data_IF_611759597335
#
_entry.id   IF_611759597335
#
_cell.length_a   1.000
_cell.length_b   1.000
_cell.length_c   1.000
_cell.angle_alpha   90.00
_cell.angle_beta   90.00
_cell.angle_gamma   90.00
#
_symmetry.space_group_name_H-M   'P 1'
#
loop_
_entity.id
_entity.type
_entity.pdbx_description
1 polymer ?
#
# COMPACT_ATOMS: atom_id res chain seq x y z
N UNK A 1 41.56 54.93 -19.04
CA UNK A 1 41.74 53.17 -19.92
C UNK A 1 40.44 52.00 -19.39
N UNK A 2 40.09 51.65 -20.91
CA UNK A 2 39.17 50.46 -20.78
C UNK A 2 39.07 49.15 -20.10
N UNK A 3 38.67 48.45 -19.22
CA UNK A 3 38.82 47.35 -18.54
C UNK A 3 38.26 46.35 -19.66
N UNK A 4 39.60 45.77 -19.88
CA UNK A 4 39.18 44.63 -20.54
C UNK A 4 38.65 43.28 -19.89
N UNK A 5 37.40 43.11 -20.00
CA UNK A 5 36.61 42.16 -19.87
C UNK A 5 37.16 40.50 -20.35
N UNK A 6 37.96 40.23 -19.49
CA UNK A 6 38.65 38.90 -19.75
C UNK A 6 37.63 37.97 -19.87
N UNK A 7 36.97 37.02 -20.34
CA UNK A 7 36.08 36.26 -20.19
C UNK A 7 36.75 35.23 -19.93
N UNK A 8 36.74 34.18 -19.35
CA UNK A 8 37.71 32.85 -18.31
C UNK A 8 37.25 31.98 -19.69
N UNK A 9 38.51 31.77 -19.86
CA UNK A 9 38.99 30.58 -20.77
C UNK A 9 38.10 29.38 -20.63
N UNK A 10 38.24 28.89 -18.68
CA UNK A 10 37.28 27.94 -18.37
C UNK A 10 36.17 27.69 -18.74
N UNK A 11 35.45 29.15 -18.32
CA UNK A 11 33.63 28.73 -18.61
C UNK A 11 33.16 28.59 -19.60
N UNK A 12 33.81 29.42 -20.94
CA UNK A 12 33.35 28.48 -22.14
C UNK A 12 33.83 27.17 -22.40
N UNK A 13 34.76 26.57 -21.99
CA UNK A 13 35.40 25.50 -22.65
C UNK A 13 34.44 24.21 -21.70
N UNK A 14 33.72 24.57 -20.76
CA UNK A 14 33.22 23.76 -19.50
C UNK A 14 31.59 23.90 -20.45
N UNK A 15 31.45 25.00 -21.18
CA UNK A 15 30.00 25.05 -21.60
C UNK A 15 30.01 24.19 -22.84
N UNK A 16 31.16 24.53 -23.62
CA UNK A 16 31.05 23.73 -25.14
C UNK A 16 31.71 22.44 -24.48
N UNK A 17 32.28 21.64 -23.57
CA UNK A 17 32.21 20.20 -22.55
C UNK A 17 31.06 19.95 -22.68
N UNK A 18 30.15 20.74 -22.14
CA UNK A 18 29.11 19.96 -21.48
C UNK A 18 28.14 19.58 -22.57
N UNK A 19 27.71 20.91 -23.82
CA UNK A 19 26.97 20.97 -24.70
C UNK A 19 27.34 19.71 -25.68
N UNK A 20 28.78 19.32 -26.44
CA UNK A 20 28.84 18.03 -26.85
C UNK A 20 28.64 17.01 -26.24
N UNK A 21 28.72 16.94 -24.93
CA UNK A 21 28.62 15.94 -23.63
C UNK A 21 26.61 15.38 -24.11
N UNK A 22 26.16 16.09 -24.16
CA UNK A 22 24.56 16.54 -24.48
C UNK A 22 24.33 15.87 -25.93
N UNK A 23 25.04 16.76 -27.36
CA UNK A 23 25.15 16.06 -28.72
C UNK A 23 25.59 14.49 -28.56
N UNK A 24 26.42 14.15 -27.80
CA UNK A 24 26.59 12.85 -27.89
C UNK A 24 25.85 11.71 -27.06
N UNK A 25 24.81 12.07 -26.39
CA UNK A 25 23.82 11.33 -25.58
C UNK A 25 22.55 10.80 -26.34
N UNK A 26 22.94 9.91 -27.33
CA UNK A 26 21.81 9.21 -27.98
C UNK A 26 21.35 8.16 -26.78
N UNK A 27 20.18 8.03 -26.41
CA UNK A 27 19.31 7.45 -25.43
C UNK A 27 18.67 6.24 -26.47
N UNK A 28 18.87 4.70 -26.03
CA UNK A 28 18.04 3.78 -26.47
C UNK A 28 16.86 4.07 -25.98
N UNK A 29 15.66 4.51 -26.73
CA UNK A 29 14.48 5.04 -26.27
C UNK A 29 13.91 3.56 -26.04
N UNK A 30 14.39 2.43 -27.11
CA UNK A 30 13.84 0.96 -26.89
C UNK A 30 14.15 0.04 -25.29
N UNK A 31 15.41 0.18 -24.94
CA UNK A 31 15.79 0.61 -23.73
C UNK A 31 15.42 1.21 -22.39
N UNK A 32 15.04 2.22 -22.88
CA UNK A 32 14.38 3.36 -21.80
C UNK A 32 12.81 2.69 -21.72
N UNK A 33 12.06 2.32 -22.50
CA UNK A 33 10.72 2.05 -22.28
C UNK A 33 10.37 0.74 -22.16
N UNK A 34 11.09 -0.30 -22.45
CA UNK A 34 11.82 -1.88 -21.86
C UNK A 34 11.72 -1.65 -20.16
N UNK A 35 12.88 -1.01 -20.05
CA UNK A 35 13.29 -0.88 -18.58
C UNK A 35 12.32 -0.54 -17.68
N UNK A 36 11.52 1.30 -17.88
CA UNK A 36 10.14 1.63 -17.70
C UNK A 36 9.12 0.71 -17.22
N UNK A 37 9.22 -0.14 -18.58
CA UNK A 37 7.75 -1.09 -17.83
C UNK A 37 8.39 -1.96 -17.30
N UNK A 38 9.14 -2.76 -17.01
CA UNK A 38 9.87 -3.17 -16.12
C UNK A 38 9.75 -2.80 -14.45
N UNK A 39 10.74 -1.41 -14.27
CA UNK A 39 10.48 -0.83 -13.21
C UNK A 39 9.10 -0.68 -13.14
N UNK A 40 8.12 0.09 -13.82
CA UNK A 40 6.51 -0.32 -13.66
C UNK A 40 6.07 -1.07 -13.12
N UNK A 41 6.04 -2.47 -13.63
CA UNK A 41 5.65 -3.81 -13.30
C UNK A 41 6.30 -4.12 -11.92
N UNK A 42 7.94 -3.44 -11.66
CA UNK A 42 8.11 -3.69 -9.59
C UNK A 42 7.64 -2.80 -9.04
N UNK A 43 7.64 -1.75 -9.76
CA UNK A 43 6.82 -1.01 -8.21
C UNK A 43 5.04 -1.14 -8.31
N UNK A 44 4.37 -2.07 -9.19
CA UNK A 44 2.69 -2.14 -8.88
C UNK A 44 3.22 -3.61 -8.28
N UNK A 45 4.09 -4.64 -8.69
CA UNK A 45 4.34 -6.03 -8.24
C UNK A 45 4.41 -4.83 -5.78
N UNK A 46 5.66 -3.97 -5.88
CA UNK A 46 5.92 -3.37 -4.57
C UNK A 46 4.50 -2.95 -3.50
N UNK A 47 3.61 -2.84 -4.75
CA UNK A 47 2.42 -1.39 -4.07
C UNK A 47 0.98 -2.95 -3.86
N UNK A 48 1.57 -3.99 -4.34
CA UNK A 48 -0.08 -4.91 -4.51
C UNK A 48 0.87 -5.52 -3.40
N UNK A 49 2.07 -5.94 -3.00
CA UNK A 49 2.66 -6.91 -2.34
C UNK A 49 2.30 -5.70 -0.56
N UNK A 50 2.16 -4.60 -0.85
CA UNK A 50 1.98 -3.04 0.95
C UNK A 50 0.42 -3.19 0.58
N UNK A 51 -0.47 -3.32 0.27
CA UNK A 51 -2.16 -3.63 -0.15
C UNK A 51 -2.35 -4.23 1.39
N UNK A 52 -1.92 -5.36 2.14
CA UNK A 52 -2.31 -5.95 3.23
C UNK A 52 -2.96 -5.23 4.20
N UNK A 53 -2.20 -3.38 4.00
CA UNK A 53 -2.55 -2.45 5.35
C UNK A 53 -2.70 -1.97 4.49
N UNK A 54 -4.56 -1.38 4.81
CA UNK A 54 -4.78 -0.45 4.21
C UNK A 54 -4.58 1.00 4.48
N UNK A 55 -4.53 1.83 2.92
CA UNK A 55 -4.66 3.56 2.63
C UNK A 55 -2.98 3.67 2.33
N UNK A 56 -3.25 3.78 0.89
CA UNK A 56 -2.55 5.25 0.80
C UNK A 56 -3.00 6.47 0.49
N UNK A 57 -1.67 6.99 1.28
CA UNK A 57 -2.18 8.76 2.01
C UNK A 57 -1.83 8.50 3.58
N UNK A 58 -1.34 7.67 4.35
CA UNK A 58 -0.65 8.29 5.70
C UNK A 58 0.51 9.15 5.37
N UNK A 59 0.12 10.22 6.15
CA UNK A 59 1.28 11.38 6.42
C UNK A 59 1.72 10.97 7.29
N UNK A 60 2.90 10.94 7.70
CA UNK A 60 3.13 10.25 9.47
C UNK A 60 3.57 11.23 10.48
N UNK A 61 2.43 11.60 10.91
CA UNK A 61 1.99 12.75 11.85
C UNK A 61 2.95 12.50 13.13
N UNK A 62 4.23 13.14 13.77
CA UNK A 62 4.57 12.08 14.77
C UNK A 62 4.84 13.47 15.79
N UNK A 63 2.88 13.06 16.14
CA UNK A 63 3.52 14.25 17.84
C UNK A 63 4.68 13.82 19.06
N UNK A 64 5.46 14.16 19.18
CA UNK A 64 6.57 13.84 20.06
C UNK A 64 5.74 13.94 21.20
N UNK A 65 5.92 12.82 22.15
CA UNK A 65 6.01 13.03 23.42
C UNK A 65 7.66 13.29 24.26
N UNK A 66 7.87 13.96 25.10
CA UNK A 66 8.80 14.30 25.21
C UNK A 66 9.29 13.31 26.72
N UNK A 67 9.87 12.35 26.56
CA UNK A 67 10.26 11.74 27.75
C UNK A 67 11.86 12.71 28.27
N UNK A 68 11.24 12.91 29.52
CA UNK A 68 12.19 13.60 30.44
C UNK A 68 13.37 12.38 30.99
N UNK A 69 14.43 11.73 30.53
CA UNK A 69 15.24 10.99 31.45
C UNK A 69 16.13 11.76 32.38
N UNK A 70 16.06 11.37 34.00
CA UNK A 70 16.77 12.72 34.79
C UNK A 70 18.42 11.73 35.18
N UNK A 71 19.24 12.61 35.28
CA UNK A 71 20.57 12.41 35.56
C UNK A 71 21.67 11.46 34.83
N UNK A 72 23.01 11.66 34.58
CA UNK A 72 24.60 12.45 35.26
C UNK A 72 25.35 12.27 34.59
N UNK A 73 25.96 13.27 34.18
CA UNK A 73 27.37 12.59 33.02
C UNK A 73 28.29 14.13 33.27
N UNK A 74 28.89 14.85 33.89
CA UNK A 74 30.01 15.75 33.51
C UNK A 74 30.87 16.07 32.54
N UNK A 75 31.00 16.98 31.71
CA UNK A 75 32.39 17.18 31.49
C UNK A 75 32.19 16.81 29.62
N UNK A 76 32.90 18.44 29.07
CA UNK A 76 33.20 18.70 27.61
C UNK A 76 31.90 19.25 26.85
N UNK A 77 32.48 20.30 26.51
CA UNK A 77 32.17 20.87 25.84
C UNK A 77 31.92 21.45 24.39
N UNK A 78 30.95 20.59 23.42
CA UNK A 78 30.12 21.15 21.95
C UNK A 78 29.13 21.29 21.73
N UNK A 79 28.97 22.62 21.11
CA UNK A 79 28.28 23.04 20.55
C UNK A 79 27.02 22.66 20.13
N UNK A 80 25.85 22.52 21.25
CA UNK A 80 24.87 21.90 20.80
C UNK A 80 24.56 23.09 19.03
N UNK A 81 24.25 22.11 18.24
CA UNK A 81 23.67 22.72 17.10
C UNK A 81 22.29 22.70 17.68
N UNK A 82 21.30 22.90 18.53
CA UNK A 82 19.55 22.71 18.73
C UNK A 82 19.58 23.19 16.80
N UNK A 83 19.18 22.12 15.92
CA UNK A 83 18.59 22.40 14.86
C UNK A 83 17.42 21.94 16.02
N UNK A 84 16.52 23.20 15.52
CA UNK A 84 15.00 22.94 16.05
C UNK A 84 14.32 22.01 15.04
N UNK A 85 13.99 21.26 16.01
CA UNK A 85 12.94 20.45 15.52
C UNK A 85 11.49 20.80 14.87
N UNK A 86 11.80 21.42 13.65
CA UNK A 86 10.77 21.83 13.20
C UNK A 86 9.63 20.41 13.36
N UNK A 87 8.52 21.14 14.39
CA UNK A 87 7.44 20.05 14.15
C UNK A 87 6.58 21.08 12.71
N UNK A 88 5.90 19.54 12.63
CA UNK A 88 5.39 19.99 10.80
C UNK A 88 4.60 21.09 11.16
N UNK A 89 5.13 21.66 9.63
CA UNK A 89 4.09 23.46 10.07
C UNK A 89 2.64 23.34 9.98
N UNK A 90 2.24 24.05 10.85
CA UNK A 90 0.63 23.92 10.63
C UNK A 90 -0.19 24.10 9.51
N UNK A 91 -1.25 24.00 9.68
CA UNK A 91 -2.65 24.22 8.38
C UNK A 91 -1.77 25.35 7.29
N UNK A 92 -1.74 25.37 6.10
CA UNK A 92 -1.47 26.84 5.38
C UNK A 92 -2.88 27.12 4.79
N UNK A 93 -2.69 28.13 4.36
CA UNK A 93 -3.57 28.49 3.51
C UNK A 93 -3.80 28.68 2.33
N UNK A 94 -2.41 28.89 1.87
CA UNK A 94 -1.94 29.04 0.33
C UNK A 94 -1.49 27.98 -0.35
N UNK A 95 -2.40 26.73 -0.09
CA UNK A 95 -1.29 25.16 -0.19
C UNK A 95 -2.64 24.71 -1.43
N UNK A 96 -3.09 25.86 -2.50
CA UNK A 96 -3.86 24.91 -3.26
C UNK A 96 -5.45 25.62 -3.47
N UNK A 97 -5.94 25.07 -4.49
CA UNK A 97 -7.56 26.08 -4.38
C UNK A 97 -8.71 25.88 -3.45
N UNK A 98 -8.06 24.87 -2.51
CA UNK A 98 -8.95 24.35 -1.21
C UNK A 98 -7.46 23.79 -0.73
N UNK A 99 -7.51 24.88 0.77
CA UNK A 99 -6.21 24.73 1.18
C UNK A 99 -6.23 23.94 2.31
N UNK A 100 -5.34 23.40 3.28
CA UNK A 100 -5.08 22.77 4.27
C UNK A 100 -5.97 23.46 5.46
N UNK A 101 -5.65 24.00 5.65
CA UNK A 101 -6.73 25.40 6.86
C UNK A 101 -8.42 24.84 6.38
N UNK A 102 -8.97 24.84 5.38
CA UNK A 102 -10.42 24.96 4.76
C UNK A 102 -10.47 23.44 5.41
N UNK A 103 -9.70 22.57 5.24
CA UNK A 103 -9.78 20.65 4.91
C UNK A 103 -10.08 20.87 6.52
N UNK A 104 -9.39 21.67 7.68
CA UNK A 104 -8.97 21.07 9.44
C UNK A 104 -10.46 22.22 9.64
N UNK A 105 -10.77 22.82 9.30
CA UNK A 105 -11.90 23.95 9.71
C UNK A 105 -12.77 23.00 9.34
N UNK A 106 -13.47 22.36 8.06
CA UNK A 106 -14.18 21.75 7.73
C UNK A 106 -14.42 20.05 8.57
N UNK A 107 -13.37 19.89 8.68
CA UNK A 107 -13.04 18.16 9.73
C UNK A 107 -13.99 18.87 10.94
N UNK A 108 -13.37 20.03 11.50
CA UNK A 108 -13.81 20.41 12.71
C UNK A 108 -15.49 20.86 13.06
N UNK A 109 -15.57 21.41 11.81
CA UNK A 109 -17.18 21.33 11.66
C UNK A 109 -17.88 20.09 11.66
N UNK A 110 -17.49 19.31 10.96
CA UNK A 110 -18.40 17.79 11.09
C UNK A 110 -18.36 17.10 12.76
N UNK A 111 -16.92 17.01 13.65
CA UNK A 111 -16.63 16.86 14.28
C UNK A 111 -18.15 17.25 15.54
N UNK A 112 -18.02 16.43 16.80
CA UNK A 112 -18.93 16.91 17.39
C UNK A 112 -18.04 17.83 18.27
N UNK A 113 -18.97 18.47 19.35
CA UNK A 113 -18.74 19.55 20.29
C UNK A 113 -17.32 18.93 21.23
N UNK A 114 -16.41 19.53 21.18
CA UNK A 114 -15.14 18.98 22.13
C UNK A 114 -13.54 20.28 21.69
N UNK A 115 -12.86 20.00 22.49
CA UNK A 115 -11.56 20.39 21.66
C UNK A 115 -10.61 20.20 20.64
N UNK A 116 -9.60 21.09 20.35
CA UNK A 116 -8.53 20.35 19.06
C UNK A 116 -7.67 20.84 19.45
N UNK A 117 -6.57 20.31 18.90
CA UNK A 117 -5.75 20.66 18.63
C UNK A 117 -4.76 19.50 17.86
N UNK A 118 -3.65 19.53 18.15
CA UNK A 118 -2.74 18.89 16.78
C UNK A 118 -3.08 18.92 15.03
N UNK A 119 -3.09 19.86 14.74
CA UNK A 119 -3.52 20.42 13.59
C UNK A 119 -2.51 20.07 12.48
N UNK A 120 -3.21 19.39 11.53
CA UNK A 120 -1.87 18.99 10.34
C UNK A 120 -2.74 18.73 9.25
N UNK A 121 -2.09 19.52 8.10
CA UNK A 121 -3.54 19.52 6.54
C UNK A 121 -2.20 19.26 5.73
N UNK A 122 -2.96 19.12 4.55
CA UNK A 122 -2.55 19.35 3.17
C UNK A 122 -3.52 19.83 2.11
N UNK A 123 -3.42 20.82 1.47
CA UNK A 123 -4.61 21.02 0.48
C UNK A 123 -4.25 20.54 -0.94
N UNK A 124 -5.22 20.60 -2.03
CA UNK A 124 -5.30 20.29 -2.85
C UNK A 124 -4.20 20.89 -4.03
N UNK A 125 -3.11 21.36 -3.53
CA UNK A 125 -2.08 21.98 -4.59
C UNK A 125 -0.56 20.67 -4.45
N UNK A 126 -0.54 19.91 -3.38
CA UNK A 126 0.35 19.11 -2.54
C UNK A 126 0.29 18.05 -2.88
N UNK A 127 1.34 17.16 -3.35
CA UNK A 127 1.42 15.69 -3.44
C UNK A 127 1.77 14.89 -1.99
N UNK A 128 1.17 13.58 -1.60
CA UNK A 128 0.92 12.72 -2.39
C UNK A 128 -1.16 13.12 -3.02
N UNK A 129 -1.40 14.09 -1.79
CA UNK A 129 -3.11 14.30 -1.97
C UNK A 129 -3.59 14.94 -0.90
N UNK A 130 -4.22 16.01 -0.59
CA UNK A 130 -5.27 16.20 0.43
C UNK A 130 -5.93 15.67 1.62
N UNK A 131 -5.42 16.10 2.79
CA UNK A 131 -5.87 15.41 4.24
C UNK A 131 -6.21 16.53 5.34
N UNK A 132 -6.80 16.29 5.82
CA UNK A 132 -6.74 16.75 7.18
C UNK A 132 -6.48 15.90 8.25
N UNK A 133 -5.81 16.44 9.48
CA UNK A 133 -5.76 15.88 11.35
C UNK A 133 -6.27 16.99 11.67
N UNK A 134 -6.47 16.37 13.09
CA UNK A 134 -6.90 16.91 14.34
C UNK A 134 -7.16 15.81 15.65
N UNK A 135 -6.16 16.43 16.73
CA UNK A 135 -6.44 15.96 17.80
C UNK A 135 -7.73 16.34 18.71
N UNK A 136 -8.68 15.49 18.58
CA UNK A 136 -10.19 15.67 19.42
C UNK A 136 -10.52 15.27 20.78
N UNK A 137 -10.82 16.22 21.34
CA UNK A 137 -10.91 16.06 22.88
C UNK A 137 -12.47 16.36 23.11
N UNK A 138 -13.19 15.35 23.46
CA UNK A 138 -14.68 15.75 24.08
C UNK A 138 -14.59 15.45 25.73
N UNK A 139 -13.75 15.37 26.15
CA UNK A 139 -13.42 15.13 27.91
C UNK A 139 -13.25 13.58 28.24
N UNK A 140 -13.06 12.74 27.25
CA UNK A 140 -12.77 11.32 28.01
C UNK A 140 -11.75 11.12 27.44
N UNK A 141 -10.96 11.85 26.90
CA UNK A 141 -9.37 11.49 26.45
C UNK A 141 -9.55 12.06 25.17
N UNK A 142 -8.27 12.54 24.27
CA UNK A 142 -7.49 12.66 23.17
C UNK A 142 -7.32 11.77 22.12
N UNK A 143 -8.06 11.79 21.43
CA UNK A 143 -7.94 10.82 20.01
C UNK A 143 -7.15 12.05 18.41
N UNK A 144 -6.84 10.98 17.82
CA UNK A 144 -6.49 11.74 16.99
C UNK A 144 -7.36 11.34 15.51
N UNK A 145 -7.98 12.14 14.90
CA UNK A 145 -8.72 12.25 13.47
C UNK A 145 -8.13 12.33 12.49
N UNK A 146 -8.03 12.00 11.91
CA UNK A 146 -8.09 12.43 9.89
C UNK A 146 -8.74 11.93 9.00
N UNK A 147 -8.78 12.83 7.91
CA UNK A 147 -9.45 12.68 6.39
C UNK A 147 -9.31 12.68 5.81
N UNK A 148 -8.99 11.66 4.46
CA UNK A 148 -7.58 11.77 3.60
C UNK A 148 -8.93 12.04 2.10
N UNK A 149 -8.30 12.28 1.05
CA UNK A 149 -9.06 12.84 -0.40
C UNK A 149 -8.36 12.82 -1.50
N UNK A 150 -9.31 11.87 -2.57
CA UNK A 150 -8.57 11.16 -3.85
C UNK A 150 -9.30 11.51 -4.61
N UNK A 151 -9.15 10.62 -5.92
CA UNK A 151 -9.61 10.34 -7.13
C UNK A 151 -9.46 8.70 -7.13
N UNK A 152 -10.31 7.85 -7.56
CA UNK A 152 -10.56 6.55 -7.65
C UNK A 152 -11.20 6.49 -8.86
N UNK A 153 -11.06 5.23 -9.66
CA UNK A 153 -11.61 4.94 -10.76
C UNK A 153 -13.25 3.96 -10.14
N UNK A 154 -14.11 4.66 -10.38
CA UNK A 154 -15.34 4.06 -9.95
C UNK A 154 -15.88 2.37 -10.85
N UNK A 155 -15.79 1.93 -9.71
CA UNK A 155 -16.31 0.36 -9.83
C UNK A 155 -14.78 -0.86 -10.82
N UNK A 156 -13.25 -0.32 -10.45
CA UNK A 156 -12.80 -1.00 -11.02
C UNK A 156 -11.81 -2.01 -9.71
N UNK A 157 -10.88 -2.80 -9.90
CA UNK A 157 -10.62 -3.35 -8.92
C UNK A 157 -10.57 -3.32 -7.52
N UNK A 158 -9.40 -1.96 -7.66
CA UNK A 158 -9.00 -0.96 -6.94
C UNK A 158 -10.12 -0.56 -5.77
N UNK A 159 -11.15 0.06 -6.45
CA UNK A 159 -12.40 0.53 -5.25
C UNK A 159 -13.10 -0.87 -4.91
N UNK A 160 -12.95 -1.73 -5.34
CA UNK A 160 -13.91 -2.86 -4.67
C UNK A 160 -13.15 -3.36 -3.50
N UNK A 161 -11.88 -3.61 -3.55
CA UNK A 161 -11.17 -3.66 -2.64
C UNK A 161 -10.57 -2.32 -1.23
N UNK A 162 -10.56 -1.58 -1.71
CA UNK A 162 -10.44 -0.42 -0.60
C UNK A 162 -11.93 -0.33 0.57
N UNK A 163 -12.84 -0.91 -0.52
CA UNK A 163 -14.29 -0.88 0.30
C UNK A 163 -14.81 -2.15 0.61
N UNK A 164 -13.91 -3.23 0.49
CA UNK A 164 -14.28 -4.40 1.43
C UNK A 164 -13.68 -4.74 2.60
N UNK A 165 -13.67 -5.58 3.51
CA UNK A 165 -13.75 -6.08 5.00
C UNK A 165 -12.43 -6.69 4.17
N UNK A 166 -11.32 -6.22 4.77
CA UNK A 166 -10.00 -7.19 5.14
C UNK A 166 -10.82 -8.88 5.54
N UNK A 167 -9.84 -9.79 5.12
CA UNK A 167 -10.15 -11.06 5.33
C UNK A 167 -9.38 -11.07 6.94
N UNK A 168 -10.25 -11.86 7.79
CA UNK A 168 -9.99 -12.55 9.10
C UNK A 168 -8.68 -12.75 9.55
N UNK A 169 -8.78 -13.59 8.15
CA UNK A 169 -7.50 -14.58 8.20
C UNK A 169 -5.65 -13.73 8.47
N UNK A 170 -5.79 -12.68 8.21
CA UNK A 170 -5.07 -11.55 7.60
C UNK A 170 -5.09 -10.35 8.82
N UNK A 171 -6.26 -10.04 8.82
CA UNK A 171 -6.56 -8.59 9.80
C UNK A 171 -7.56 -8.78 10.68
N UNK A 172 -7.01 -9.37 11.97
CA UNK A 172 -8.23 -9.31 13.19
C UNK A 172 -9.10 -8.09 13.11
N UNK A 173 -9.78 -7.88 13.38
CA UNK A 173 -11.19 -6.57 14.03
C UNK A 173 -12.59 -7.42 14.56
N UNK A 174 -12.67 -5.93 15.57
CA UNK A 174 -14.01 -6.33 16.21
C UNK A 174 -15.29 -6.14 15.24
N UNK A 175 -15.02 -5.64 13.85
CA UNK A 175 -16.20 -5.38 13.20
C UNK A 175 -15.86 -4.81 12.35
N UNK A 176 -16.38 -5.06 11.23
CA UNK A 176 -16.40 -4.71 9.73
C UNK A 176 -17.97 -4.95 8.76
N UNK A 177 -18.08 -3.71 8.34
CA UNK A 177 -19.50 -4.05 7.37
C UNK A 177 -18.96 -3.04 6.45
N UNK A 178 -19.51 -3.83 5.18
CA UNK A 178 -19.64 -3.06 3.67
C UNK A 178 -21.24 -2.93 3.29
N UNK A 179 -21.70 -1.62 2.43
CA UNK A 179 -22.71 -1.43 2.30
C UNK A 179 -22.61 -0.70 0.66
N UNK A 180 -23.73 -0.86 0.05
CA UNK A 180 -24.03 -0.29 -1.09
C UNK A 180 -24.90 0.78 -1.30
N UNK A 181 -24.96 2.42 -1.27
CA UNK A 181 -25.60 3.41 -1.05
C UNK A 181 -26.75 3.58 -2.11
N UNK A 182 -27.67 4.26 -2.20
CA UNK A 182 -28.85 3.88 -2.92
C UNK A 182 -27.70 4.89 -4.54
N UNK A 183 -26.66 5.98 -3.82
CA UNK A 183 -26.31 6.12 -5.23
C UNK A 183 -25.03 5.79 -6.07
N UNK A 184 -25.25 4.83 -5.43
CA UNK A 184 -24.19 3.47 -6.28
C UNK A 184 -22.67 3.54 -5.08
N UNK A 185 -22.66 4.80 -4.48
CA UNK A 185 -21.38 5.09 -3.56
C UNK A 185 -21.15 3.28 -2.86
N UNK A 186 -19.60 3.21 -2.40
CA UNK A 186 -19.78 1.67 -1.83
C UNK A 186 -18.85 2.39 -0.84
N UNK A 187 -19.05 1.96 0.84
CA UNK A 187 -18.74 2.32 2.07
C UNK A 187 -18.26 1.30 2.59
N UNK A 188 -17.14 1.32 3.53
CA UNK A 188 -16.54 0.20 4.21
C UNK A 188 -16.52 0.95 5.65
N UNK A 189 -17.14 -0.14 6.56
CA UNK A 189 -16.79 0.82 8.43
C UNK A 189 -15.88 -0.02 9.16
N UNK A 190 -14.90 -0.25 9.62
CA UNK A 190 -13.66 -0.62 9.88
C UNK A 190 -13.34 -0.27 11.36
N UNK A 191 -13.83 -1.50 12.02
CA UNK A 191 -13.69 -1.35 14.11
C UNK A 191 -12.07 -2.54 14.38
N UNK A 192 -11.26 -1.76 14.57
CA UNK A 192 -10.26 -3.26 15.12
C UNK A 192 -9.03 -2.13 15.38
N UNK A 193 -7.94 -2.89 15.43
CA UNK A 193 -6.91 -2.41 15.84
C UNK A 193 -5.37 -1.80 14.84
N UNK A 194 -4.36 -0.86 15.77
CA UNK A 194 -3.39 -0.62 14.22
C UNK A 194 -2.55 -1.37 14.15
N UNK A 195 -2.30 -2.46 15.22
CA UNK A 195 -1.63 -3.69 14.32
C UNK A 195 -2.34 -5.14 14.57
N UNK A 196 -2.73 -5.83 14.08
CA UNK A 196 -3.26 -6.77 13.98
C UNK A 196 -3.04 -8.01 14.60
N UNK A 197 -1.73 -8.22 15.71
CA UNK A 197 -1.13 -8.85 16.33
C UNK A 197 -1.44 -8.42 17.67
N UNK A 198 -1.75 -7.46 17.66
CA UNK A 198 -2.01 -6.35 18.85
C UNK A 198 -0.90 -6.14 20.08
N UNK A 199 0.23 -6.26 19.55
CA UNK A 199 1.71 -5.76 20.06
C UNK A 199 1.52 -4.21 20.87
N UNK A 200 -0.13 -3.41 20.70
CA UNK A 200 -0.13 -2.45 21.07
C UNK A 200 -2.00 -2.35 21.22
N UNK A 201 -2.29 -1.86 22.51
CA UNK A 201 -3.93 -1.58 22.33
C UNK A 201 -4.38 -0.19 21.78
N UNK A 202 -3.66 0.30 20.74
CA UNK A 202 -3.96 1.34 20.11
C UNK A 202 -4.87 0.97 18.80
N UNK A 203 -6.12 1.32 19.23
CA UNK A 203 -7.33 1.34 18.60
C UNK A 203 -7.51 1.77 16.95
N UNK A 204 -7.44 1.33 16.14
CA UNK A 204 -7.96 2.23 14.49
C UNK A 204 -9.34 1.73 13.85
N UNK A 205 -9.99 2.19 14.28
CA UNK A 205 -11.28 2.91 13.22
C UNK A 205 -11.69 3.79 11.96
N UNK A 206 -11.97 2.97 10.90
CA UNK A 206 -12.01 3.97 9.83
C UNK A 206 -13.20 3.68 9.11
N UNK A 207 -13.75 5.17 7.89
CA UNK A 207 -14.98 4.76 7.04
C UNK A 207 -13.76 5.04 5.25
N UNK A 208 -14.11 4.05 4.73
CA UNK A 208 -13.59 4.52 3.60
C UNK A 208 -15.13 3.94 2.52
N UNK A 209 -14.88 5.35 1.72
CA UNK A 209 -16.46 5.69 0.53
C UNK A 209 -15.52 5.98 -0.56
N UNK A 210 -16.18 5.10 -1.47
CA UNK A 210 -15.89 5.68 -3.07
C UNK A 210 -17.31 5.50 -3.61
N UNK A 211 -17.41 7.08 -3.99
CA UNK A 211 -18.38 7.19 -5.09
C UNK A 211 -18.80 6.92 -6.38
N UNK A 212 -19.70 6.92 -6.89
CA UNK A 212 -19.89 6.52 -7.99
C UNK A 212 -19.49 7.45 -8.93
N UNK A 213 -18.98 8.66 -8.65
CA UNK A 213 -18.33 9.86 -9.66
C UNK A 213 -16.77 9.64 -9.38
N UNK A 214 -16.27 8.79 -8.81
CA UNK A 214 -14.76 8.04 -8.62
C UNK A 214 -14.04 8.92 -7.22
N UNK A 215 -15.15 9.60 -6.48
CA UNK A 215 -14.50 10.14 -5.08
C UNK A 215 -14.14 9.24 -4.03
N UNK A 216 -12.34 9.13 -3.54
CA UNK A 216 -12.14 8.21 -3.05
C UNK A 216 -12.26 9.30 -1.21
N UNK A 217 -12.90 8.85 -0.58
CA UNK A 217 -12.78 10.10 1.30
C UNK A 217 -12.49 8.50 2.53
N UNK A 218 -11.86 8.58 2.58
CA UNK A 218 -11.07 7.77 4.04
C UNK A 218 -11.22 8.80 5.62
N UNK A 219 -11.57 8.02 6.50
CA UNK A 219 -11.97 8.95 7.74
C UNK A 219 -11.04 7.98 8.71
N UNK A 220 -10.15 8.33 9.74
CA UNK A 220 -9.79 7.36 10.46
C UNK A 220 -10.05 8.06 11.97
N UNK A 221 -9.87 7.30 12.90
CA UNK A 221 -9.41 7.60 14.08
C UNK A 221 -8.67 6.83 15.06
N UNK A 222 -8.34 7.04 15.77
CA UNK A 222 -7.66 6.09 16.88
C UNK A 222 -8.22 6.48 18.67
N UNK A 223 -7.90 5.63 19.62
CA UNK A 223 -8.27 5.86 20.85
C UNK A 223 -6.72 6.57 21.41
N UNK A 224 -6.21 7.10 20.77
CA UNK A 224 -5.04 7.72 21.19
C UNK A 224 -4.78 9.10 20.33
N UNK A 225 -3.92 10.07 20.85
CA UNK A 225 -3.60 11.29 20.21
C UNK A 225 -2.73 11.34 19.03
N UNK A 226 -2.55 10.22 18.83
CA UNK A 226 -1.39 9.60 17.72
C UNK A 226 -1.41 8.40 16.84
N UNK A 227 -1.35 8.18 15.70
CA UNK A 227 -1.42 6.64 15.42
C UNK A 227 -0.28 5.87 15.96
N UNK A 228 1.04 6.34 16.00
CA UNK A 228 1.83 5.59 17.07
C UNK A 228 2.53 7.08 17.83
N UNK A 229 3.55 6.27 18.52
CA UNK A 229 4.51 6.96 19.78
C UNK A 229 3.87 7.47 21.29
N UNK A 230 2.48 7.36 21.12
CA UNK A 230 1.27 8.38 22.29
C UNK A 230 0.78 6.82 22.59
N UNK A 231 0.63 7.00 24.09
CA UNK A 231 -0.32 6.14 24.72
C UNK A 231 -1.41 6.44 24.64
N UNK A 232 -2.49 5.33 24.81
CA UNK A 232 -4.01 4.80 24.73
C UNK A 232 -4.37 6.66 25.92
N UNK A 233 -4.98 7.32 25.48
CA UNK A 233 -5.85 7.80 26.49
C UNK A 233 -7.35 7.95 27.01
N UNK A 234 -8.05 6.93 25.79
CA UNK A 234 -9.35 6.10 26.13
C UNK A 234 -9.52 5.07 25.81
N UNK A 235 -10.50 4.48 25.54
CA UNK A 235 -10.77 2.53 25.70
C UNK A 235 -10.88 2.80 23.72
N UNK A 236 -12.27 3.49 23.64
CA UNK A 236 -12.97 3.13 22.44
C UNK A 236 -12.22 4.71 21.31
N UNK A 237 -12.06 5.14 20.67
CA UNK A 237 -11.96 6.01 19.55
C UNK A 237 -13.46 6.97 19.99
N UNK A 238 -13.46 7.92 19.32
CA UNK A 238 -14.25 9.00 19.61
C UNK A 238 -16.18 8.67 19.38
N UNK A 239 -15.29 8.33 17.86
CA UNK A 239 -16.64 8.23 16.87
C UNK A 239 -17.28 7.04 16.56
N UNK A 240 -18.96 7.24 16.79
CA UNK A 240 -19.38 6.51 15.95
C UNK A 240 -19.56 6.10 14.77
N UNK A 241 -19.76 4.80 14.50
CA UNK A 241 -19.31 4.15 12.60
C UNK A 241 -20.69 4.79 12.46
N UNK A 242 -21.77 5.34 12.85
CA UNK A 242 -22.49 5.84 12.30
C UNK A 242 -21.91 7.82 11.91
N UNK A 243 -21.33 8.09 12.67
CA UNK A 243 -20.68 9.79 12.80
C UNK A 243 -19.51 9.76 11.57
N UNK A 244 -18.98 8.56 11.47
CA UNK A 244 -17.78 8.82 10.77
C UNK A 244 -18.52 8.42 9.15
N UNK A 245 -19.74 7.58 8.70
CA UNK A 245 -20.48 7.60 7.93
C UNK A 245 -20.72 8.82 7.39
N UNK A 246 -21.14 9.75 8.15
CA UNK A 246 -21.88 11.23 8.13
C UNK A 246 -20.57 11.77 7.47
N UNK A 247 -19.38 11.67 8.25
CA UNK A 247 -18.30 12.64 7.64
C UNK A 247 -18.28 12.09 6.46
N UNK A 248 -17.76 11.41 6.03
CA UNK A 248 -17.37 10.59 4.93
C UNK A 248 -18.35 11.01 4.12
N UNK A 249 -19.57 11.44 3.95
CA UNK A 249 -20.63 11.49 3.22
C UNK A 249 -21.00 13.05 2.76
N UNK A 250 -20.05 13.77 3.72
CA UNK A 250 -20.06 15.04 3.65
C UNK A 250 -20.01 15.87 2.12
N UNK A 251 -20.91 16.74 1.89
CA UNK A 251 -20.72 17.20 -0.03
C UNK A 251 -20.08 18.29 0.34
N UNK A 252 -19.18 18.85 1.32
CA UNK A 252 -17.91 19.94 1.16
C UNK A 252 -16.83 18.89 0.57
N UNK A 253 -16.44 17.50 1.18
CA UNK A 253 -15.22 17.25 0.88
C UNK A 253 -15.07 16.84 -1.15
N UNK A 254 -16.42 16.77 -1.76
CA UNK A 254 -16.72 16.96 -3.28
C UNK A 254 -15.67 18.19 -3.92
N UNK A 255 -16.07 19.64 -3.34
CA UNK A 255 -15.04 20.42 -3.90
C UNK A 255 -13.86 20.31 -3.87
N UNK A 256 -12.95 19.73 -3.06
CA UNK A 256 -11.74 20.02 -2.60
C UNK A 256 -11.18 18.47 -3.30
N UNK A 257 -11.62 17.43 -3.89
CA UNK A 257 -11.17 16.62 -4.19
C UNK A 257 -11.34 17.05 -6.21
N UNK A 258 -12.63 17.40 -6.56
CA UNK A 258 -12.37 18.42 -7.86
C UNK A 258 -11.39 19.55 -7.98
N UNK A 259 -10.95 19.77 -7.01
CA UNK A 259 -9.81 20.80 -7.15
C UNK A 259 -8.55 20.33 -6.90
N UNK A 260 -8.23 19.44 -6.87
CA UNK A 260 -7.07 18.52 -6.77
C UNK A 260 -6.90 18.33 -8.16
N UNK A 261 -5.26 18.71 -8.69
CA UNK A 261 -4.28 19.00 -10.06
C UNK A 261 -5.06 17.51 -10.66
N UNK A 262 -5.24 17.64 -12.14
CA UNK A 262 -4.90 16.58 -12.70
C UNK A 262 -3.68 15.91 -13.19
N UNK A 263 -3.27 14.40 -12.71
CA UNK A 263 -2.08 14.08 -13.57
C UNK A 263 -1.03 14.81 -14.73
N UNK A 264 -0.07 16.00 -14.75
CA UNK A 264 -0.07 16.18 -15.96
C UNK A 264 0.75 15.40 -16.97
N UNK A 265 0.41 13.93 -16.82
CA UNK A 265 0.77 12.82 -17.65
C UNK A 265 -0.28 12.94 -18.77
N UNK A 266 -1.79 13.61 -18.70
CA UNK A 266 -3.07 13.38 -19.62
C UNK A 266 -3.11 14.80 -20.63
N UNK A 267 -1.87 15.68 -20.65
CA UNK A 267 -2.13 16.57 -21.57
C UNK A 267 -1.27 16.57 -22.24
N UNK A 268 -2.35 15.71 -23.91
CA UNK A 268 -2.45 15.84 -25.08
C UNK A 268 -2.00 17.13 -25.33
N UNK A 269 -1.15 17.76 -25.37
CA UNK A 269 -1.00 19.54 -26.14
C UNK A 269 -1.77 19.54 -27.43
N UNK A 270 -2.86 20.16 -27.18
CA UNK A 270 -3.17 20.85 -28.54
C UNK A 270 -2.64 22.14 -29.00
N UNK A 271 -1.26 21.60 -29.18
CA UNK A 271 -0.29 22.87 -29.86
C UNK A 271 0.19 22.50 -31.49
N UNK A 272 -0.33 22.93 -32.63
CA UNK A 272 0.15 22.70 -33.89
C UNK A 272 0.56 21.40 -34.34
N UNK A 273 -0.47 20.80 -35.38
CA UNK A 273 -0.12 20.27 -35.97
C UNK A 273 0.55 20.54 -36.89
N UNK A 274 2.16 19.83 -37.45
CA UNK A 274 2.74 19.56 -38.21
C UNK A 274 2.53 17.86 -38.55
N UNK A 275 2.47 17.87 -39.75
CA UNK A 275 1.89 16.18 -39.91
C UNK A 275 3.18 15.47 -39.99
N UNK A 276 3.79 15.06 -38.95
CA UNK A 276 4.92 13.76 -38.89
C UNK A 276 4.25 12.32 -39.03
N UNK A 277 4.49 12.10 -39.88
CA UNK A 277 4.01 10.93 -40.74
C UNK A 277 4.87 9.36 -40.18
N UNK A 278 4.54 9.20 -38.68
CA UNK A 278 4.87 8.22 -38.63
C UNK A 278 3.51 7.35 -37.67
N UNK A 279 3.12 6.56 -38.25
CA UNK A 279 1.77 5.59 -37.60
C UNK A 279 2.54 4.87 -36.39
N UNK A 280 2.14 5.50 -35.20
CA UNK A 280 2.54 4.85 -34.00
C UNK A 280 1.28 3.50 -33.80
N UNK A 281 1.48 2.12 -33.58
CA UNK A 281 1.11 1.20 -33.26
C UNK A 281 0.26 1.55 -32.13
N UNK A 282 -1.14 1.69 -31.56
CA UNK A 282 -1.80 1.27 -30.29
C UNK A 282 -1.03 0.55 -29.55
N UNK A 283 0.47 0.72 -28.65
CA UNK A 283 0.16 -0.35 -28.15
C UNK A 283 -0.60 0.61 -26.91
N UNK A 284 -1.51 -0.25 -26.53
CA UNK A 284 -2.61 -0.23 -25.51
C UNK A 284 -1.09 -0.61 -24.32
N UNK A 285 -1.45 0.16 -23.43
CA UNK A 285 -0.79 -0.72 -22.35
C UNK A 285 -1.98 -2.24 -21.83
N UNK A 286 -1.08 -3.25 -22.46
CA UNK A 286 -1.74 -4.47 -21.88
C UNK A 286 -1.44 -4.50 -20.52
N UNK A 287 -2.33 -4.46 -19.56
CA UNK A 287 -1.81 -4.92 -18.38
C UNK A 287 -1.96 -6.55 -18.36
N UNK A 288 -0.58 -7.12 -17.70
CA UNK A 288 -0.52 -8.49 -18.18
C UNK A 288 -1.80 -9.28 -17.48
N UNK A 289 -2.85 -10.04 -18.21
CA UNK A 289 -3.76 -10.81 -17.51
C UNK A 289 -3.33 -11.28 -16.01
N UNK A 290 -4.48 -10.93 -15.42
CA UNK A 290 -4.17 -11.17 -13.92
C UNK A 290 -5.22 -12.80 -13.62
N UNK A 291 -4.67 -13.42 -13.09
CA UNK A 291 -5.74 -15.13 -13.08
C UNK A 291 -6.51 -14.67 -11.84
N UNK A 292 -8.00 -14.85 -12.10
CA UNK A 292 -8.59 -14.79 -10.98
C UNK A 292 -8.85 -15.33 -9.63
N UNK A 293 -8.98 -14.89 -8.80
CA UNK A 293 -8.34 -15.17 -7.46
C UNK A 293 -8.98 -16.81 -7.10
N UNK A 294 -10.46 -16.79 -7.31
CA UNK A 294 -11.56 -17.80 -7.08
C UNK A 294 -11.05 -18.81 -8.06
N UNK A 295 -10.56 -18.50 -9.50
CA UNK A 295 -10.03 -19.91 -9.68
C UNK A 295 -8.89 -20.24 -9.18
N UNK A 296 -7.82 -19.51 -9.00
CA UNK A 296 -6.82 -19.79 -8.06
C UNK A 296 -6.82 -21.40 -7.08
N UNK A 297 -8.81 -20.51 -6.25
CA UNK A 297 -8.64 -21.45 -4.82
C UNK A 297 -9.23 -22.32 -5.43
N UNK A 298 -9.63 -22.35 -6.10
CA UNK A 298 -10.65 -24.04 -6.71
C UNK A 298 -9.24 -24.78 -6.99
N UNK A 299 -8.27 -24.27 -8.38
CA UNK A 299 -7.29 -25.32 -8.87
C UNK A 299 -6.35 -25.32 -7.76
N UNK A 300 -5.72 -24.76 -6.42
CA UNK A 300 -5.40 -25.14 -5.68
C UNK A 300 -5.86 -26.47 -4.47
N UNK A 301 -7.22 -26.05 -4.09
CA UNK A 301 -8.41 -27.16 -3.76
C UNK A 301 -7.86 -28.57 -4.28
N UNK A 302 -8.27 -28.05 -5.53
CA UNK A 302 -8.25 -29.45 -6.38
C UNK A 302 -6.95 -30.30 -6.83
N UNK A 303 -5.47 -29.60 -6.45
CA UNK A 303 -4.13 -30.12 -6.00
C UNK A 303 -3.92 -30.48 -4.75
N UNK A 304 -4.17 -30.40 -3.33
CA UNK A 304 -4.48 -30.85 -2.51
C UNK A 304 -4.52 -32.23 -2.37
N UNK A 305 -3.38 -33.32 -1.32
CA UNK A 305 -3.09 -34.15 -1.28
C UNK A 305 -4.53 -35.01 -1.02
N UNK A 306 -4.46 -36.09 -0.98
CA UNK A 306 -5.62 -36.88 -0.61
C UNK A 306 -5.95 -37.02 1.46
N UNK A 307 -6.80 -36.78 1.83
CA UNK A 307 -7.04 -36.41 3.09
C UNK A 307 -6.80 -35.23 4.05
N UNK A 308 -6.38 -34.50 3.18
CA UNK A 308 -5.93 -32.66 3.46
C UNK A 308 -7.21 -32.15 2.61
N UNK A 309 -7.64 -31.39 4.00
CA UNK A 309 -9.70 -30.24 3.05
C UNK A 309 -9.07 -29.50 3.98
N UNK A 310 -9.96 -28.21 2.88
CA UNK A 310 -10.45 -27.05 3.15
C UNK A 310 -10.87 -26.89 4.19
N UNK A 311 -10.98 -26.05 5.29
CA UNK A 311 -12.10 -25.53 6.33
C UNK A 311 -12.30 -24.24 6.27
N UNK A 312 -11.90 -23.42 5.57
CA UNK A 312 -11.63 -22.08 5.26
C UNK A 312 -10.67 -21.13 3.79
N UNK A 313 -10.95 -20.59 3.62
CA UNK A 313 -10.28 -19.90 2.37
C UNK A 313 -10.49 -18.70 1.95
N UNK A 314 -10.06 -17.74 1.22
CA UNK A 314 -10.41 -16.20 0.69
C UNK A 314 -10.04 -16.61 -0.80
N UNK A 315 -9.72 -15.63 -1.62
CA UNK A 315 -9.54 -14.84 -2.72
C UNK A 315 -9.74 -13.76 -3.06
N UNK A 316 -9.73 -12.71 -2.42
CA UNK A 316 -9.80 -11.19 -2.26
C UNK A 316 -9.37 -10.38 -3.28
N UNK A 317 -8.04 -10.93 -3.54
CA UNK A 317 -7.06 -9.63 -5.13
C UNK A 317 -7.05 -11.14 -5.92
N UNK A 318 -7.17 -10.57 -7.58
CA UNK A 318 -6.57 -11.41 -8.24
C UNK A 318 -5.34 -11.38 -8.19
N UNK A 319 -5.07 -12.47 -8.85
CA UNK A 319 -3.46 -13.01 -9.11
C UNK A 319 -3.01 -13.59 -7.37
N UNK A 320 -4.25 -13.69 -6.36
CA UNK A 320 -4.04 -14.33 -5.22
C UNK A 320 -5.18 -14.65 -4.45
N UNK A 321 -4.97 -16.51 -3.80
CA UNK A 321 -5.58 -17.07 -3.46
C UNK A 321 -5.20 -17.76 -1.85
N UNK A 322 -5.63 -18.23 -0.87
CA UNK A 322 -6.00 -19.16 0.28
C UNK A 322 -6.49 -20.07 0.43
N UNK A 323 -6.14 -21.09 1.33
CA UNK A 323 -6.81 -21.67 2.13
C UNK A 323 -6.19 -22.12 3.21
N UNK A 324 -6.81 -22.67 4.70
CA UNK A 324 -6.90 -22.65 5.47
C UNK A 324 -6.85 -24.67 5.90
N UNK A 325 -5.37 -25.24 5.89
CA UNK A 325 -6.26 -26.59 6.00
C UNK A 325 -5.82 -27.16 7.24
N UNK A 326 -6.74 -28.13 7.88
CA UNK A 326 -6.85 -29.27 8.96
C UNK A 326 -7.25 -30.54 8.73
N UNK A 327 -6.15 -31.33 9.21
CA UNK A 327 -5.82 -33.08 8.83
C UNK A 327 -5.99 -33.49 10.17
N UNK A 328 -7.07 -32.87 11.30
CA UNK A 328 -6.67 -33.38 12.29
C UNK A 328 -6.01 -32.88 13.84
N UNK A 329 -4.94 -32.08 13.20
CA UNK A 329 -3.72 -31.83 14.06
C UNK A 329 -3.36 -30.34 14.34
N UNK A 330 -4.49 -29.34 13.52
CA UNK A 330 -4.87 -28.28 13.89
C UNK A 330 -4.78 -27.20 12.61
N UNK A 331 -4.73 -26.09 12.94
CA UNK A 331 -5.15 -25.19 11.14
C UNK A 331 -3.82 -25.05 10.51
N UNK A 332 -3.73 -24.75 9.17
CA UNK A 332 -2.23 -24.08 8.65
C UNK A 332 -2.49 -23.45 7.43
N UNK A 333 -2.16 -22.37 7.25
CA UNK A 333 -2.46 -21.61 6.35
C UNK A 333 -1.72 -21.92 5.16
N UNK A 334 -2.21 -22.08 4.19
CA UNK A 334 -1.52 -22.02 2.33
C UNK A 334 -2.48 -21.24 1.71
N UNK A 335 -1.23 -20.33 1.30
CA UNK A 335 -1.45 -18.97 0.50
C UNK A 335 -0.76 -19.04 -0.96
N UNK A 336 -1.19 -18.53 -1.87
CA UNK A 336 -0.44 -18.98 -2.99
C UNK A 336 -1.13 -17.16 -4.37
N UNK A 337 0.46 -17.49 -5.23
CA UNK A 337 0.63 -16.29 -5.98
C UNK A 337 0.37 -16.56 -7.26
N UNK A 338 -0.63 -16.23 -7.98
CA UNK A 338 -0.36 -17.14 -9.63
C UNK A 338 0.07 -15.58 -10.35
N UNK A 339 1.44 -15.47 -11.17
CA UNK A 339 1.11 -14.23 -11.69
C UNK A 339 1.75 -14.13 -13.50
N UNK A 340 1.03 -14.39 -14.25
CA UNK A 340 1.68 -14.22 -15.64
C UNK A 340 2.78 -13.35 -15.82
N UNK A 341 3.66 -13.33 -16.78
CA UNK A 341 4.26 -12.29 -17.27
C UNK A 341 5.64 -12.07 -16.37
N UNK A 342 6.00 -12.47 -15.80
CA UNK A 342 6.81 -12.24 -14.45
C UNK A 342 8.56 -12.82 -14.93
N UNK A 343 8.40 -13.00 -16.54
CA UNK A 343 9.71 -13.37 -17.40
C UNK A 343 11.07 -12.56 -16.91
N UNK A 344 11.20 -10.99 -16.95
CA UNK A 344 11.45 -9.67 -16.55
C UNK A 344 12.42 -10.50 -15.42
N UNK A 345 11.55 -10.46 -14.37
CA UNK A 345 11.68 -10.91 -12.84
C UNK A 345 12.72 -11.63 -12.65
N UNK A 346 13.12 -12.71 -13.39
CA UNK A 346 13.78 -13.53 -13.37
C UNK A 346 15.30 -13.85 -12.54
N UNK A 347 16.49 -13.07 -12.93
CA UNK A 347 17.33 -12.69 -12.32
C UNK A 347 17.35 -11.94 -11.00
N UNK A 348 16.00 -11.32 -10.76
CA UNK A 348 16.00 -10.74 -9.25
C UNK A 348 15.31 -11.60 -8.34
N UNK A 349 15.09 -12.62 -8.58
CA UNK A 349 13.92 -13.55 -7.93
C UNK A 349 14.49 -14.88 -7.55
N UNK A 350 15.34 -14.90 -8.74
CA UNK A 350 16.05 -16.50 -8.51
C UNK A 350 17.34 -16.26 -8.96
N UNK A 351 18.41 -16.70 -7.64
CA UNK A 351 19.87 -16.70 -7.66
C UNK A 351 20.33 -17.20 -8.19
N UNK A 352 21.59 -17.87 -8.42
CA UNK A 352 22.54 -18.86 -9.53
C UNK A 352 22.36 -19.78 -8.27
N UNK A 353 21.54 -20.42 -7.20
CA UNK A 353 21.39 -21.18 -6.71
C UNK A 353 19.68 -21.74 -6.72
N UNK A 354 19.07 -21.45 -7.40
CA UNK A 354 17.95 -21.97 -7.98
C UNK A 354 18.05 -23.21 -9.01
N UNK A 355 17.51 -24.25 -8.65
CA UNK A 355 16.62 -25.30 -9.33
C UNK A 355 16.38 -24.86 -10.53
N UNK A 356 17.00 -25.74 -11.46
CA UNK A 356 16.25 -25.90 -12.58
C UNK A 356 15.93 -26.75 -13.47
N UNK A 357 14.34 -27.11 -13.31
CA UNK A 357 13.87 -28.33 -13.88
C UNK A 357 14.27 -28.53 -14.92
N UNK A 358 14.01 -30.07 -15.70
CA UNK A 358 14.37 -30.67 -17.19
C UNK A 358 13.23 -29.63 -17.80
N UNK A 359 12.24 -28.99 -17.73
CA UNK A 359 11.67 -28.06 -19.00
C UNK A 359 11.91 -26.46 -18.79
N UNK A 360 12.96 -26.36 -17.81
CA UNK A 360 13.82 -25.08 -17.97
C UNK A 360 12.79 -24.38 -16.61
N UNK A 361 11.96 -24.79 -15.75
CA UNK A 361 11.26 -24.12 -14.95
C UNK A 361 12.62 -23.81 -13.90
N UNK A 362 12.08 -22.50 -13.30
CA UNK A 362 12.94 -22.18 -12.25
C UNK A 362 12.40 -22.49 -11.32
N UNK A 363 12.93 -23.24 -9.73
CA UNK A 363 12.62 -23.57 -8.50
C UNK A 363 13.44 -22.65 -7.16
N UNK A 364 12.77 -21.96 -6.57
CA UNK A 364 13.68 -21.69 -5.57
C UNK A 364 12.87 -22.04 -4.08
N UNK A 365 13.72 -22.70 -3.16
CA UNK A 365 12.68 -23.38 -1.60
C UNK A 365 13.11 -22.62 -0.79
N UNK A 366 12.21 -22.04 0.34
CA UNK A 366 13.12 -21.22 1.90
C UNK A 366 12.00 -21.30 2.61
N UNK A 367 12.79 -21.83 4.01
CA UNK A 367 11.94 -21.96 5.46
C UNK A 367 12.95 -20.99 6.18
N UNK A 368 11.57 -20.73 7.12
CA UNK A 368 12.00 -19.51 7.72
C UNK A 368 11.16 -18.75 9.03
N UNK A 369 11.23 -18.02 9.77
CA UNK A 369 10.28 -17.23 10.84
C UNK A 369 8.89 -17.07 9.82
N UNK A 370 7.65 -17.05 10.54
CA UNK A 370 6.46 -16.38 10.18
C UNK A 370 6.76 -14.91 9.88
N UNK A 371 6.59 -14.06 9.30
CA UNK A 371 6.55 -12.54 9.09
C UNK A 371 5.48 -11.46 9.95
N UNK A 372 4.41 -11.88 10.52
CA UNK A 372 2.99 -11.70 11.22
C UNK A 372 3.25 -11.65 13.11
N UNK A 373 4.12 -12.25 13.44
CA UNK A 373 4.42 -11.99 15.15
C UNK A 373 3.52 -13.19 15.54
N UNK A 374 2.97 -14.27 14.90
CA UNK A 374 2.67 -15.16 15.75
C UNK A 374 3.49 -16.13 16.05
N UNK A 375 3.53 -16.21 17.98
CA UNK A 375 4.36 -17.40 18.07
C UNK A 375 4.40 -18.63 17.54
N UNK A 376 5.82 -18.68 17.63
CA UNK A 376 6.74 -20.03 16.68
C UNK A 376 5.96 -20.36 15.51
N UNK A 377 5.55 -19.55 15.24
CA UNK A 377 4.94 -19.72 13.23
C UNK A 377 6.38 -19.53 12.01
N UNK A 378 6.36 -20.65 12.14
CA UNK A 378 7.03 -20.90 10.58
C UNK A 378 6.34 -21.15 9.49
N UNK A 379 7.36 -20.22 8.20
CA UNK A 379 6.59 -20.41 6.30
C UNK A 379 7.89 -21.15 6.09
N UNK A 380 6.78 -21.50 4.75
CA UNK A 380 7.37 -22.64 3.98
C UNK A 380 7.24 -21.74 2.95
N UNK A 381 8.51 -22.01 1.52
CA UNK A 381 7.92 -21.54 0.52
C UNK A 381 8.48 -22.22 -0.71
N UNK A 382 7.67 -22.52 -2.07
CA UNK A 382 8.42 -22.61 -2.90
C UNK A 382 8.18 -21.55 -4.19
N UNK A 383 9.03 -20.69 -4.54
CA UNK A 383 8.85 -20.24 -6.02
C UNK A 383 8.97 -20.57 -7.12
N UNK A 384 8.23 -20.90 -8.23
CA UNK A 384 8.46 -20.74 -9.27
C UNK A 384 8.35 -20.12 -10.78
N UNK A 385 9.08 -20.18 -11.67
CA UNK A 385 9.18 -19.39 -12.51
C UNK A 385 9.73 -19.91 -13.95
N UNK A 386 8.75 -20.21 -14.67
CA UNK A 386 8.45 -20.77 -15.87
C UNK A 386 8.97 -20.71 -16.93
N UNK A 387 9.61 -20.76 -18.40
CA UNK A 387 9.75 -20.44 -19.37
C UNK A 387 9.00 -19.46 -20.23
N UNK A 388 7.66 -19.53 -19.86
CA UNK A 388 6.48 -18.80 -20.54
C UNK A 388 6.49 -17.66 -19.65
N UNK A 389 6.84 -17.51 -18.72
CA UNK A 389 7.15 -16.15 -17.48
C UNK A 389 5.78 -16.50 -16.54
N UNK A 390 5.37 -17.11 -16.79
CA UNK A 390 3.96 -17.44 -15.30
C UNK A 390 5.05 -18.13 -14.06
N UNK A 391 4.74 -16.82 -13.30
CA UNK A 391 5.24 -17.20 -11.98
C UNK A 391 4.09 -17.90 -10.99
N UNK A 392 4.52 -18.76 -10.53
CA UNK A 392 3.89 -19.77 -8.80
C UNK A 392 4.42 -19.30 -7.74
N UNK A 393 4.02 -18.70 -6.44
CA UNK A 393 4.67 -18.69 -5.56
C UNK A 393 3.56 -19.48 -4.46
N UNK A 394 3.77 -20.55 -3.73
CA UNK A 394 2.78 -20.88 -2.89
C UNK A 394 3.65 -21.48 -0.86
N UNK A 395 2.93 -20.62 -0.40
CA UNK A 395 3.51 -20.52 1.26
C UNK A 395 2.68 -21.24 1.92
N UNK A 396 3.30 -21.89 2.86
CA UNK A 396 2.56 -23.03 3.72
C UNK A 396 3.04 -22.79 5.79
N UNK A 397 2.13 -22.38 6.05
CA UNK A 397 2.39 -22.17 7.50
C UNK A 397 1.84 -22.99 8.23
N UNK A 398 2.81 -23.00 9.97
CA UNK A 398 1.97 -23.97 10.65
C UNK A 398 1.06 -23.39 12.02
N UNK A 399 0.59 -22.40 11.14
CA UNK A 399 -1.02 -21.84 11.82
C UNK A 399 -1.82 -21.58 11.11
N UNK A 400 -2.92 -21.59 11.35
CA UNK A 400 -4.50 -21.13 10.48
C UNK A 400 -4.39 -19.83 9.72
N UNK A 401 -3.22 -18.79 10.76
CA UNK A 401 -3.42 -17.47 10.54
C UNK A 401 -1.56 -16.53 10.75
N UNK A 402 -1.18 -16.15 10.07
CA UNK A 402 0.36 -15.47 10.26
C UNK A 402 0.38 -14.76 11.70
N UNK A 403 -0.40 -13.96 12.03
CA UNK A 403 -0.27 -13.28 13.60
C UNK A 403 -0.71 -14.29 14.81
N UNK A 404 -1.47 -15.47 14.77
CA UNK A 404 -2.00 -16.51 16.01
C UNK A 404 -0.42 -17.27 15.67
N UNK A 405 -0.39 -17.80 16.80
CA UNK A 405 0.40 -18.74 17.89
C UNK A 405 0.40 -20.15 16.86
N UNK A 406 1.22 -20.24 16.42
CA UNK A 406 1.27 -21.90 15.67
C UNK A 406 0.67 -23.10 16.89
N UNK A 407 0.04 -23.77 15.44
CA UNK A 407 -1.42 -24.91 16.01
C UNK A 407 -0.23 -25.79 16.51
N UNK A 408 0.98 -26.38 15.28
CA UNK A 408 1.67 -27.67 15.15
C UNK A 408 3.43 -27.10 15.22
N UNK A 409 3.96 -27.88 14.83
CA UNK A 409 5.50 -28.01 14.12
C UNK A 409 5.78 -27.23 13.46
N UNK A 410 5.41 -27.56 12.21
CA UNK A 410 5.29 -28.05 10.76
C UNK A 410 4.09 -27.68 9.86
N UNK A 411 4.06 -26.86 9.03
CA UNK A 411 3.01 -26.93 7.93
C UNK A 411 2.00 -28.49 7.58
N UNK A 412 0.95 -28.20 7.19
CA UNK A 412 0.25 -29.39 6.98
C UNK A 412 1.25 -29.97 5.45
N UNK A 413 1.30 -29.07 4.75
CA UNK A 413 2.14 -29.90 3.21
C UNK A 413 3.81 -29.40 3.18
N UNK A 414 4.20 -30.68 3.33
CA UNK A 414 5.76 -30.74 2.94
C UNK A 414 6.01 -29.84 1.70
N UNK A 415 7.46 -29.74 2.13
CA UNK A 415 7.90 -29.21 0.79
C UNK A 415 7.85 -29.73 -0.35
N UNK A 416 8.01 -31.20 -0.73
CA UNK A 416 8.08 -31.87 -1.54
C UNK A 416 6.24 -31.85 -2.40
N UNK A 417 5.46 -31.93 -1.46
CA UNK A 417 3.85 -31.61 -1.64
C UNK A 417 3.54 -29.60 -2.06
N UNK A 418 4.05 -29.15 -1.63
CA UNK A 418 3.83 -27.44 -2.26
C UNK A 418 5.13 -27.65 -3.80
N UNK A 419 6.27 -28.15 -3.79
CA UNK A 419 6.56 -28.01 -4.65
C UNK A 419 5.89 -28.51 -5.90
N UNK A 420 5.26 -29.99 -5.89
CA UNK A 420 4.37 -30.62 -6.88
C UNK A 420 3.44 -29.56 -7.10
N UNK A 421 2.43 -29.29 -6.23
CA UNK A 421 1.78 -28.08 -6.47
C UNK A 421 1.86 -27.15 -7.14
N UNK A 422 3.17 -26.43 -6.90
CA UNK A 422 3.51 -25.27 -7.74
C UNK A 422 3.79 -25.39 -9.40
N UNK A 423 4.69 -26.64 -9.51
CA UNK A 423 5.01 -26.96 -10.94
C UNK A 423 3.54 -27.70 -11.39
N UNK A 424 2.78 -28.07 -10.84
CA UNK A 424 1.79 -28.41 -11.71
C UNK A 424 1.06 -27.67 -13.00
N UNK A 425 0.88 -28.49 -13.98
CA UNK A 425 0.86 -27.90 -15.43
C UNK A 425 -0.70 -27.44 -15.49
N UNK A 426 -1.31 -27.92 -14.14
CA UNK A 426 -3.06 -27.17 -13.91
C UNK A 426 -2.53 -25.63 -14.14
N UNK A 427 -1.81 -25.25 -13.43
CA UNK A 427 -1.24 -23.95 -13.69
C UNK A 427 -1.15 -23.49 -15.11
N UNK A 428 -0.94 -23.38 -15.84
CA UNK A 428 -0.69 -23.70 -17.53
C UNK A 428 -2.13 -23.20 -18.47
N UNK A 429 -2.82 -24.09 -17.68
CA UNK A 429 -4.31 -23.32 -18.31
C UNK A 429 -5.27 -22.01 -17.95
N UNK A 430 -4.49 -21.43 -16.91
CA UNK A 430 -4.86 -20.13 -16.52
C UNK A 430 -4.20 -18.97 -16.96
N UNK A 431 -3.23 -18.88 -17.85
CA UNK A 431 -2.09 -17.99 -17.94
C UNK A 431 -2.02 -17.61 -19.00
#
# INVERSE_FOLDING_TARGET
>A
MPLDQHEDPFEGRLGDALRRAGDAFETDGHAMVSGGAVRGRRLRFRRRAAMLSGVAGIALVAVGGAVLLPGTGDGGGKQSVATERSGEPGPRDDDGKVSGAQLVQQLKDLLPTGKFSGEAARGTGAEPGPYAHVVYDDGKGAAAVEVGLGRIEAGDENARQLTACPDKTFVEFDACTEDVLEDGSRLMLFQGYEYPDRREETKHWYAQLVTADGYGISVMEWNAPAQKGSPVSREDPPLTTAQMKDIALDSGWRRAIDAIPADKGDKRDEGDKQPSSTERPEAGSVDAPMVDGAIIQKTLTGLLPDGVHGVDGGNQASDFAYVVLDDGKGRSLVQMNVQPGMADLADSLFGADAETLPDGTKVATRQGPGEKGGEGVVMWTVDTLRTDGLRVVISAFNSGAQHTAATRDTPVLTMAQLKEIATSERWKSLG
#
